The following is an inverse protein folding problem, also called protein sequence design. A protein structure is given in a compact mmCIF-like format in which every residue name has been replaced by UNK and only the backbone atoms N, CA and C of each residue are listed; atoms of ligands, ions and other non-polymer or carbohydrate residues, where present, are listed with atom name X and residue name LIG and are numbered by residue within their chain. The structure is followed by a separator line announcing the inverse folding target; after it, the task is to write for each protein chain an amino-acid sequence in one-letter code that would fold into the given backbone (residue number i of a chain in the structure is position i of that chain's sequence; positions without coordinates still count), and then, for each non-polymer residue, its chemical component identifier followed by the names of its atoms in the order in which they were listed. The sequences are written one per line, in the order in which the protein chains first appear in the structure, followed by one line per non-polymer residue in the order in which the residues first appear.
data_IF_845624756046
#
_entry.id   IF_845624756046
#
_cell.length_a   1.000
_cell.length_b   1.000
_cell.length_c   1.000
_cell.angle_alpha   90.00
_cell.angle_beta   90.00
_cell.angle_gamma   90.00
#
_symmetry.space_group_name_H-M   'P 1'
#
loop_
_entity.id
_entity.type
_entity.pdbx_description
1 polymer ?
#
# COMPACT_ATOMS: atom_id res chain seq x y z
N UNK A 1 -0.32 14.61 -19.49
CA UNK A 1 1.05 15.92 -20.38
C UNK A 1 0.98 15.40 -21.95
N UNK A 2 1.21 13.81 -21.93
CA UNK A 2 1.93 12.75 -23.45
C UNK A 2 0.38 12.37 -23.88
N UNK A 3 -0.87 12.83 -23.94
CA UNK A 3 -2.09 12.00 -24.34
C UNK A 3 -1.91 12.94 -26.20
N UNK A 4 -2.85 11.91 -26.92
CA UNK A 4 -2.69 12.12 -28.00
C UNK A 4 -3.59 13.21 -29.17
N UNK A 5 -4.34 14.07 -27.81
CA UNK A 5 -5.34 14.76 -27.95
C UNK A 5 -4.76 16.05 -26.97
N UNK A 6 -5.04 17.52 -27.61
CA UNK A 6 -4.70 18.75 -26.54
C UNK A 6 -4.09 18.45 -25.39
N UNK A 7 -2.81 17.91 -25.59
CA UNK A 7 -1.89 17.49 -25.06
C UNK A 7 -0.29 18.53 -24.75
N UNK A 8 0.37 18.91 -23.75
CA UNK A 8 1.25 19.57 -23.89
C UNK A 8 2.58 18.65 -25.41
N UNK A 9 2.30 17.49 -25.24
CA UNK A 9 3.83 17.19 -25.77
C UNK A 9 2.71 17.11 -27.81
N UNK A 10 1.66 16.91 -27.56
CA UNK A 10 0.70 17.03 -29.21
C UNK A 10 0.79 18.86 -29.65
N UNK A 11 1.02 19.96 -28.54
CA UNK A 11 1.13 20.99 -28.69
C UNK A 11 2.07 21.73 -29.06
N UNK A 12 3.20 20.90 -28.64
CA UNK A 12 4.50 21.33 -29.02
C UNK A 12 5.15 20.87 -30.45
N UNK A 13 4.57 19.51 -30.80
CA UNK A 13 5.11 18.76 -31.89
C UNK A 13 4.22 19.83 -32.84
N UNK A 14 3.36 20.32 -32.81
CA UNK A 14 2.59 21.55 -33.75
C UNK A 14 3.16 22.62 -33.97
N UNK A 15 3.65 23.03 -32.74
CA UNK A 15 4.29 24.13 -33.05
C UNK A 15 6.04 24.17 -33.29
N UNK A 16 6.33 23.15 -33.14
CA UNK A 16 7.85 22.88 -33.79
C UNK A 16 8.46 21.64 -34.45
N UNK A 17 7.99 21.79 -35.94
CA UNK A 17 7.79 20.88 -36.68
C UNK A 17 9.43 19.93 -36.27
N UNK A 18 9.94 18.81 -36.20
CA UNK A 18 10.86 18.21 -35.82
C UNK A 18 11.53 18.23 -34.52
N UNK A 19 10.59 18.51 -33.05
CA UNK A 19 11.17 18.30 -31.86
C UNK A 19 10.97 16.68 -31.11
N UNK A 20 11.39 16.33 -31.13
CA UNK A 20 11.60 14.25 -30.02
C UNK A 20 11.11 14.60 -28.66
N UNK A 21 9.77 13.53 -28.51
CA UNK A 21 9.36 14.01 -27.01
C UNK A 21 10.03 12.50 -26.42
N UNK A 22 10.51 12.80 -25.53
CA UNK A 22 11.08 11.57 -24.53
C UNK A 22 9.65 11.19 -23.57
N UNK A 23 9.44 10.23 -23.41
CA UNK A 23 8.41 9.93 -22.63
C UNK A 23 9.37 9.52 -21.24
N UNK A 24 9.13 10.04 -20.24
CA UNK A 24 9.54 9.70 -18.85
C UNK A 24 9.56 8.24 -18.47
N UNK A 25 10.33 7.43 -18.12
CA UNK A 25 10.23 6.09 -18.58
C UNK A 25 9.84 5.62 -17.21
N UNK A 26 9.94 6.30 -15.91
CA UNK A 26 9.72 6.01 -14.49
C UNK A 26 8.00 5.94 -14.70
N UNK A 27 7.40 7.47 -14.97
CA UNK A 27 5.64 7.37 -15.62
C UNK A 27 4.96 6.25 -16.37
N UNK A 28 5.91 5.66 -17.45
CA UNK A 28 5.26 4.45 -18.10
C UNK A 28 5.58 3.52 -17.28
N UNK A 29 7.04 3.12 -15.97
CA UNK A 29 6.52 1.92 -15.44
C UNK A 29 5.57 2.37 -14.20
N UNK A 30 5.22 3.25 -13.94
CA UNK A 30 4.39 4.02 -13.04
C UNK A 30 2.96 3.39 -13.62
N UNK A 31 2.46 4.22 -14.48
CA UNK A 31 1.11 3.29 -15.43
C UNK A 31 0.80 2.12 -15.54
N UNK A 32 2.04 1.12 -15.88
CA UNK A 32 2.04 -0.26 -16.05
C UNK A 32 1.59 -1.16 -14.74
N UNK A 33 2.85 -0.43 -13.87
CA UNK A 33 2.33 -1.40 -12.27
C UNK A 33 0.62 -0.74 -11.94
N UNK A 34 0.75 0.50 -11.82
CA UNK A 34 -0.78 0.82 -11.79
C UNK A 34 -2.38 0.15 -12.56
N UNK A 35 -1.82 -0.36 -13.61
CA UNK A 35 -3.08 -1.19 -14.02
C UNK A 35 -3.06 -2.52 -14.26
N UNK A 36 -1.81 -2.79 -13.84
CA UNK A 36 -1.55 -4.22 -13.42
C UNK A 36 -2.43 -4.83 -12.18
N UNK A 37 -2.17 -3.49 -10.87
CA UNK A 37 -2.37 -3.56 -9.77
C UNK A 37 -3.86 -3.56 -9.91
N UNK A 38 -5.08 -3.19 -10.96
CA UNK A 38 -6.14 -3.08 -10.94
C UNK A 38 -6.46 -4.23 -11.21
N UNK A 39 -5.56 -5.72 -11.41
CA UNK A 39 -6.24 -6.65 -11.47
C UNK A 39 -5.96 -7.91 -10.28
N UNK A 40 -5.31 -7.14 -9.33
CA UNK A 40 -5.37 -7.83 -7.80
C UNK A 40 -6.52 -7.78 -6.98
N UNK A 41 -7.09 -7.96 -6.45
CA UNK A 41 -8.32 -7.67 -5.34
C UNK A 41 -8.30 -6.53 -4.22
N UNK A 42 -8.95 -6.26 -4.51
CA UNK A 42 -9.36 -4.29 -3.99
C UNK A 42 -8.77 -4.65 -2.27
N UNK A 43 -9.58 -6.20 -1.74
CA UNK A 43 -9.18 -6.82 -0.40
C UNK A 43 -7.45 -5.97 -0.39
N UNK A 44 -7.06 -6.31 -0.62
CA UNK A 44 -5.51 -5.88 -0.22
C UNK A 44 -5.04 -4.90 -0.22
N UNK A 45 -5.48 -3.87 -1.11
CA UNK A 45 -5.44 -2.28 -0.77
C UNK A 45 -6.39 -1.94 0.51
N UNK A 46 -7.16 -2.30 0.39
CA UNK A 46 -8.27 -1.92 0.95
C UNK A 46 -8.04 -2.47 2.89
N UNK A 47 -6.94 -3.10 2.87
CA UNK A 47 -6.48 -3.94 4.02
C UNK A 47 -5.29 -3.02 4.83
N UNK A 48 -4.35 -2.76 3.12
CA UNK A 48 -3.07 -2.07 3.54
C UNK A 48 -3.79 -0.92 4.20
N UNK A 49 -4.61 -0.21 3.84
CA UNK A 49 -5.09 1.30 3.83
C UNK A 49 -5.96 1.17 5.45
N UNK A 50 -6.95 0.16 5.89
CA UNK A 50 -7.46 0.13 7.19
C UNK A 50 -6.57 -0.21 8.27
N UNK A 51 -5.19 -0.95 8.03
CA UNK A 51 -3.93 -1.15 8.92
C UNK A 51 -3.23 0.25 9.26
N UNK A 52 -3.12 0.57 8.33
CA UNK A 52 -2.46 2.07 8.50
C UNK A 52 -3.68 3.43 9.14
N UNK A 53 -4.86 3.25 8.97
CA UNK A 53 -5.35 4.46 9.25
C UNK A 53 -5.67 4.09 10.68
N UNK A 54 -6.05 2.49 11.04
CA UNK A 54 -6.29 1.85 12.56
C UNK A 54 -5.35 2.86 13.44
N UNK A 55 -3.80 2.50 12.98
CA UNK A 55 -2.82 2.59 13.98
C UNK A 55 -1.88 4.28 13.82
N UNK A 56 -1.88 4.95 12.82
CA UNK A 56 -2.03 5.74 13.02
C UNK A 56 -2.88 6.98 13.58
N UNK A 57 -4.11 6.55 13.99
CA UNK A 57 -5.11 7.24 14.52
C UNK A 57 -4.47 7.33 16.28
N UNK A 58 -4.15 6.62 16.65
CA UNK A 58 -3.62 6.84 17.87
C UNK A 58 -2.25 6.44 18.45
N UNK A 59 -0.97 7.22 19.32
CA UNK A 59 -0.30 6.45 19.43
C UNK A 59 0.23 6.12 20.68
N UNK A 60 -0.70 5.17 21.53
CA UNK A 60 -1.31 4.10 22.21
C UNK A 60 -0.85 2.93 21.22
N UNK A 61 -1.89 2.93 19.93
CA UNK A 61 -1.81 1.66 19.21
C UNK A 61 -0.66 1.58 18.83
N UNK A 62 0.17 2.53 18.20
CA UNK A 62 1.15 2.72 18.50
C UNK A 62 2.45 2.24 19.40
N UNK A 63 2.56 2.71 20.05
CA UNK A 63 3.33 1.81 20.88
C UNK A 63 3.15 0.64 21.62
N UNK A 64 1.95 0.23 21.14
CA UNK A 64 1.34 -1.09 22.01
C UNK A 64 1.56 -2.08 20.53
N UNK A 65 1.67 -2.02 19.20
CA UNK A 65 2.63 -2.53 18.15
C UNK A 65 3.69 -2.65 18.47
N UNK A 66 4.22 -1.65 18.98
CA UNK A 66 5.72 -1.83 18.88
C UNK A 66 6.08 -3.19 20.10
N UNK A 67 5.68 -2.91 21.60
CA UNK A 67 5.32 -4.03 21.97
C UNK A 67 5.39 -5.55 21.58
N UNK A 68 4.60 -5.76 20.67
CA UNK A 68 4.32 -6.82 19.71
C UNK A 68 5.77 -6.65 18.66
N UNK A 69 6.31 -6.34 18.47
CA UNK A 69 7.01 -6.17 17.22
C UNK A 69 8.46 -6.42 18.48
N UNK A 70 8.53 -6.04 19.41
CA UNK A 70 9.86 -6.66 20.12
C UNK A 70 9.85 -8.00 20.86
N UNK A 71 8.48 -8.15 20.97
CA UNK A 71 7.96 -9.82 21.67
C UNK A 71 8.23 -10.62 20.40
N UNK A 72 8.39 -10.70 19.38
CA UNK A 72 8.66 -11.20 18.30
C UNK A 72 10.31 -11.11 17.28
N UNK A 73 11.00 -10.40 18.22
CA UNK A 73 12.10 -10.01 17.57
C UNK A 73 12.29 -9.28 16.46
N UNK A 74 11.37 -8.42 16.23
CA UNK A 74 11.30 -7.44 14.96
C UNK A 74 11.52 -6.61 15.07
N UNK A 75 12.27 -5.99 13.81
CA UNK A 75 13.04 -4.41 14.19
C UNK A 75 11.59 -3.59 14.28
N UNK A 76 11.28 -2.72 15.80
CA UNK A 76 10.37 -1.81 15.44
C UNK A 76 10.00 -1.09 14.51
N UNK A 77 8.95 -1.04 13.66
CA UNK A 77 8.39 -0.07 12.39
C UNK A 77 7.28 0.52 12.65
N UNK A 78 7.18 1.58 12.30
CA UNK A 78 5.78 2.23 11.48
C UNK A 78 4.93 1.54 10.05
N UNK A 79 3.83 1.49 10.17
CA UNK A 79 3.36 1.01 8.87
C UNK A 79 3.54 2.04 8.45
N UNK A 80 3.47 2.25 7.05
CA UNK A 80 3.74 3.13 5.59
C UNK A 80 2.25 3.17 5.22
N UNK A 81 2.02 4.91 4.89
CA UNK A 81 1.23 5.10 4.62
C UNK A 81 0.87 4.95 2.81
N UNK A 82 -0.34 3.72 2.25
CA UNK A 82 -0.56 3.76 1.06
C UNK A 82 -1.06 4.97 0.40
N UNK A 83 0.00 5.35 -0.44
CA UNK A 83 -0.31 6.82 -1.27
C UNK A 83 -1.16 6.53 -2.36
N UNK A 84 -2.13 7.21 -3.17
CA UNK A 84 -2.88 6.94 -3.84
C UNK A 84 -2.26 7.60 -5.36
N UNK A 85 -1.19 8.16 -5.59
CA UNK A 85 -0.54 8.81 -6.30
C UNK A 85 0.82 8.52 -7.08
N UNK A 86 1.18 7.30 -6.02
CA UNK A 86 2.62 7.33 -6.20
C UNK A 86 2.73 5.48 -6.12
N UNK A 87 2.33 5.03 -7.04
CA UNK A 87 2.22 3.54 -6.77
C UNK A 87 3.60 2.81 -6.79
N UNK A 88 4.57 3.23 -7.28
CA UNK A 88 6.51 3.07 -6.86
C UNK A 88 6.30 3.03 -5.28
N UNK A 89 5.40 3.56 -4.49
CA UNK A 89 5.75 3.56 -3.08
C UNK A 89 4.54 2.39 -2.04
N UNK A 90 3.92 2.07 -2.74
CA UNK A 90 3.39 0.73 -2.61
C UNK A 90 3.86 -0.65 -2.35
N UNK A 91 4.77 -0.64 -2.87
CA UNK A 91 5.93 -1.55 -2.85
C UNK A 91 6.58 -2.17 -1.55
N UNK A 92 7.25 -0.60 -1.17
CA UNK A 92 7.44 -0.20 0.44
C UNK A 92 6.72 -0.44 1.47
N UNK A 93 5.56 -0.02 1.22
CA UNK A 93 4.01 -0.10 2.28
C UNK A 93 3.54 -1.68 2.45
N UNK A 94 3.84 -2.56 0.97
CA UNK A 94 3.61 -4.58 0.70
C UNK A 94 4.95 -4.67 1.63
N UNK A 95 6.11 -4.61 1.25
CA UNK A 95 7.22 -4.96 2.09
C UNK A 95 7.36 -5.13 3.76
N UNK A 96 6.51 -3.65 4.05
CA UNK A 96 6.28 -3.41 5.57
C UNK A 96 5.81 -4.08 6.05
N UNK A 97 4.26 -4.50 5.65
CA UNK A 97 3.44 -5.23 5.76
C UNK A 97 3.81 -6.73 6.16
N UNK A 98 4.38 -7.24 4.72
CA UNK A 98 5.11 -8.31 5.34
C UNK A 98 5.98 -8.72 6.09
N UNK A 99 7.10 -7.66 6.04
CA UNK A 99 7.91 -8.19 7.34
C UNK A 99 7.27 -7.81 8.94
N UNK A 100 6.27 -7.25 8.97
CA UNK A 100 5.65 -7.03 10.12
C UNK A 100 4.55 -7.89 9.97
N UNK A 101 3.89 -8.82 9.70
CA UNK A 101 2.87 -9.64 9.52
C UNK A 101 2.54 -10.24 10.48
N UNK A 102 3.78 -11.07 11.04
CA UNK A 102 3.74 -11.65 12.41
C UNK A 102 3.01 -10.73 13.82
N UNK A 103 3.41 -10.13 14.07
CA UNK A 103 3.55 -9.30 14.89
C UNK A 103 1.98 -8.60 14.43
N UNK A 104 1.52 -7.80 13.69
CA UNK A 104 0.56 -7.34 12.96
C UNK A 104 -0.79 -8.27 13.51
N UNK A 105 -0.35 -9.26 13.22
CA UNK A 105 -1.55 -10.48 13.27
C UNK A 105 -1.69 -10.94 15.16
N UNK A 106 -0.70 -11.12 15.24
CA UNK A 106 -0.40 -11.34 17.00
C UNK A 106 -1.17 -10.23 17.42
N UNK A 107 -1.02 -8.52 17.12
CA UNK A 107 -1.48 -7.57 17.50
C UNK A 107 -3.31 -7.11 17.45
N UNK A 108 -3.47 -7.92 16.12
CA UNK A 108 -4.88 -7.94 16.06
C UNK A 108 -5.83 -8.75 16.31
N UNK A 109 -5.18 -9.99 16.67
CA UNK A 109 -6.05 -11.19 17.43
C UNK A 109 -6.50 -10.52 18.50
N UNK A 110 -5.42 -9.97 19.85
CA UNK A 110 -5.60 -9.33 20.85
C UNK A 110 -6.64 -7.89 20.43
N UNK A 111 -6.33 -7.37 20.07
CA UNK A 111 -7.19 -6.12 19.64
C UNK A 111 -9.05 -6.16 19.25
N UNK A 112 -9.06 -7.46 18.67
CA UNK A 112 -10.26 -7.99 17.75
C UNK A 112 -11.51 -8.84 18.69
N UNK A 113 -10.73 -9.23 19.68
CA UNK A 113 -11.07 -10.30 21.30
C UNK A 113 -11.34 -9.09 22.22
N UNK A 114 -10.34 -7.78 22.23
CA UNK A 114 -11.03 -6.66 23.13
C UNK A 114 -12.04 -5.83 23.24
N UNK A 115 -11.83 -5.45 21.39
CA UNK A 115 -12.80 -4.14 21.13
C UNK A 115 -14.10 -4.33 20.54
N UNK A 116 -13.51 -5.74 19.58
CA UNK A 116 -14.69 -6.44 18.66
C UNK A 116 -15.64 -5.22 17.97
N UNK A 117 -14.63 -4.00 17.31
CA UNK A 117 -15.31 -3.29 16.38
C UNK A 117 -15.27 -3.69 14.83
N UNK A 118 -16.09 -3.05 13.88
CA UNK A 118 -16.07 -3.95 12.79
C UNK A 118 -14.82 -3.89 12.15
N UNK A 119 -14.18 -2.58 11.90
CA UNK A 119 -13.07 -2.49 11.63
C UNK A 119 -11.70 -3.26 11.90
N UNK A 120 -11.96 -3.90 13.16
CA UNK A 120 -10.62 -4.82 13.90
C UNK A 120 -11.51 -6.03 13.09
N UNK A 121 -12.49 -6.40 13.11
CA UNK A 121 -12.58 -7.42 12.13
C UNK A 121 -12.28 -7.82 11.05
N UNK A 122 -12.23 -7.21 10.41
CA UNK A 122 -12.29 -6.53 8.56
C UNK A 122 -10.61 -7.19 8.74
N UNK A 123 -9.67 -6.67 9.91
CA UNK A 123 -8.67 -6.47 9.47
C UNK A 123 -7.91 -7.74 9.97
N UNK A 124 -8.46 -8.54 10.89
CA UNK A 124 -8.16 -9.83 11.51
C UNK A 124 -8.53 -10.47 10.76
N UNK A 125 -9.76 -10.89 10.32
CA UNK A 125 -10.29 -11.91 8.77
C UNK A 125 -9.05 -11.72 7.98
N UNK A 126 -8.61 -10.29 7.40
CA UNK A 126 -7.36 -10.09 6.18
C UNK A 126 -6.15 -10.54 6.41
N UNK A 127 -6.05 -10.38 7.90
CA UNK A 127 -4.66 -10.67 8.22
C UNK A 127 -4.66 -12.35 8.50
N UNK A 128 -5.83 -12.98 8.48
CA UNK A 128 -5.38 -14.42 8.96
C UNK A 128 -6.18 -15.40 7.11
N UNK A 129 -6.54 -14.54 6.16
CA UNK A 129 -6.70 -15.07 4.98
C UNK A 129 -5.07 -15.27 4.17
N UNK A 130 -5.20 -16.92 3.91
CA UNK A 130 -3.45 -17.04 3.43
C UNK A 130 -3.72 -16.14 2.05
N UNK A 131 -5.01 -16.26 1.10
CA UNK A 131 -5.26 -15.70 -0.44
C UNK A 131 -5.14 -14.67 0.11
N UNK A 132 -5.35 -13.69 0.84
CA UNK A 132 -4.61 -11.77 1.00
C UNK A 132 -2.74 -11.71 1.16
N UNK A 133 -2.36 -13.19 1.74
CA UNK A 133 -1.02 -13.19 2.50
C UNK A 133 -0.63 -13.24 0.45
N UNK A 134 -1.00 -14.35 0.10
CA UNK A 134 -0.44 -14.85 -0.82
C UNK A 134 0.16 -13.53 -2.00
N UNK A 135 -1.19 -12.89 -2.09
CA UNK A 135 -1.59 -11.50 -2.87
C UNK A 135 -0.17 -10.65 -2.51
N UNK A 136 0.04 -10.57 -0.96
CA UNK A 136 1.27 -9.75 -1.20
C UNK A 136 2.47 -10.20 -1.19
N UNK A 137 2.72 -11.46 -1.91
CA UNK A 137 4.03 -11.53 -2.43
C UNK A 137 4.09 -11.70 -4.10
N UNK A 138 2.88 -11.32 -4.42
CA UNK A 138 3.21 -11.02 -6.18
C UNK A 138 2.86 -9.35 -6.37
#
# INVERSE_FOLDING_TARGET
MVGSRNSVASRFSHMYPGIFILKCICHSAHLCASEACKKIPRSCEDMARNIFNFLHSSAKRQTTLKQFQMFMDLKPKKILHPSQTRWLSLEAVVNRILEQWEALRLYFNDTYLDQKLLSTEQIYNSLNDRFIKLYFFF
#
